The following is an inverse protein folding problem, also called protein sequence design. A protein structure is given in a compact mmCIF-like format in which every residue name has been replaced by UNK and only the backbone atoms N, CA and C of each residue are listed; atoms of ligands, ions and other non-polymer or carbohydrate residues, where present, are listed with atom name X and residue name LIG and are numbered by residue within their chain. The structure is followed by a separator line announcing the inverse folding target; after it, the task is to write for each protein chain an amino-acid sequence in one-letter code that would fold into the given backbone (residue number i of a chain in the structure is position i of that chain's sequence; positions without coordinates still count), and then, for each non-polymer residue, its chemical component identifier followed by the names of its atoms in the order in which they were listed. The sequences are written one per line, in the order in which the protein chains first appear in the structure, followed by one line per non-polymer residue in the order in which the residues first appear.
data_IF_277855725055
#
_entry.id   IF_277855725055
#
_cell.length_a   1.000
_cell.length_b   1.000
_cell.length_c   1.000
_cell.angle_alpha   90.00
_cell.angle_beta   90.00
_cell.angle_gamma   90.00
#
_symmetry.space_group_name_H-M   'P 1'
#
loop_
_entity.id
_entity.type
_entity.pdbx_description
1 polymer ?
#
# COMPACT_ATOMS: atom_id res chain seq x y z
N UNK A 1 7.19 -7.65 -7.99
CA UNK A 1 7.20 -8.50 -6.90
C UNK A 1 7.66 -10.23 -6.85
N UNK A 2 8.22 -10.43 -6.35
CA UNK A 2 8.71 -11.99 -5.81
C UNK A 2 7.96 -12.86 -4.67
N UNK A 3 7.85 -14.28 -4.95
CA UNK A 3 7.28 -15.12 -3.79
C UNK A 3 7.85 -14.48 -2.54
N UNK A 4 9.18 -14.63 -2.67
CA UNK A 4 10.26 -14.42 -1.21
C UNK A 4 9.96 -12.57 -0.44
N UNK A 5 9.90 -12.21 -1.55
CA UNK A 5 9.63 -10.45 -0.73
C UNK A 5 7.93 -10.57 -0.18
N UNK A 6 7.22 -11.22 -0.34
CA UNK A 6 5.36 -11.48 -0.05
C UNK A 6 6.24 -12.77 1.65
N UNK A 7 6.82 -12.91 1.81
CA UNK A 7 6.80 -14.48 2.80
C UNK A 7 7.64 -13.37 3.67
N UNK A 8 8.28 -12.75 3.35
CA UNK A 8 9.10 -11.66 4.39
C UNK A 8 7.81 -10.67 5.12
N UNK A 9 7.43 -9.82 4.22
CA UNK A 9 6.19 -9.34 4.35
C UNK A 9 5.03 -9.80 5.65
N UNK A 10 4.80 -10.84 4.84
CA UNK A 10 3.78 -11.69 5.67
C UNK A 10 4.53 -12.01 7.54
N UNK A 11 5.57 -12.60 7.46
CA UNK A 11 6.58 -12.82 8.68
C UNK A 11 7.01 -11.50 9.40
N UNK A 12 7.24 -10.59 8.66
CA UNK A 12 7.32 -9.26 9.76
C UNK A 12 5.49 -8.34 10.00
N UNK A 13 5.01 -8.64 9.31
CA UNK A 13 3.84 -8.71 9.54
C UNK A 13 2.78 -9.68 10.70
N UNK A 14 3.40 -11.13 10.93
CA UNK A 14 3.48 -11.71 11.99
C UNK A 14 4.06 -11.40 13.43
N UNK A 15 5.16 -10.57 13.05
CA UNK A 15 5.79 -10.20 14.78
C UNK A 15 5.36 -9.13 15.08
N UNK A 16 4.96 -8.34 14.32
CA UNK A 16 3.94 -6.92 14.57
C UNK A 16 2.65 -7.12 15.55
N UNK A 17 1.94 -8.21 14.92
CA UNK A 17 1.19 -8.77 15.70
C UNK A 17 1.10 -9.95 16.69
N UNK A 18 2.19 -10.53 16.70
CA UNK A 18 2.81 -11.12 17.85
C UNK A 18 3.02 -9.99 19.09
N UNK A 19 3.61 -9.13 18.65
CA UNK A 19 4.42 -7.98 19.62
C UNK A 19 2.83 -7.31 19.94
N UNK A 20 2.07 -6.91 19.83
CA UNK A 20 1.14 -5.90 20.17
C UNK A 20 -0.11 -6.70 21.00
N UNK A 21 0.22 -8.34 20.55
CA UNK A 21 -0.84 -9.42 21.25
C UNK A 21 -0.52 -9.43 22.83
N UNK A 22 1.23 -9.47 22.78
CA UNK A 22 2.10 -10.01 23.93
C UNK A 22 2.07 -9.08 25.01
N UNK A 23 2.56 -7.84 23.94
CA UNK A 23 3.53 -6.79 25.01
C UNK A 23 2.25 -5.15 24.93
N UNK A 24 2.25 -4.40 25.68
CA UNK A 24 1.48 -3.23 26.09
C UNK A 24 2.43 -2.49 24.84
N UNK A 25 1.38 -1.42 24.08
CA UNK A 25 1.98 -0.72 23.35
C UNK A 25 3.07 0.53 23.89
N UNK A 26 2.23 0.69 25.11
CA UNK A 26 3.55 1.65 25.68
C UNK A 26 4.96 1.35 26.00
N UNK A 27 5.08 -0.22 26.30
CA UNK A 27 6.11 -0.73 26.69
C UNK A 27 6.68 -1.49 25.44
N UNK A 28 6.06 -1.40 24.17
CA UNK A 28 6.42 -1.43 22.75
C UNK A 28 7.32 0.37 22.07
N UNK A 29 6.71 1.19 22.35
CA UNK A 29 7.45 2.62 22.36
C UNK A 29 8.33 3.23 23.06
N UNK A 30 8.95 2.26 24.70
CA UNK A 30 9.62 3.39 25.49
C UNK A 30 10.58 2.02 25.60
N UNK A 31 10.19 0.82 26.18
CA UNK A 31 11.55 -0.33 26.97
C UNK A 31 12.21 -0.98 25.34
N UNK A 32 11.07 -1.35 24.45
CA UNK A 32 11.39 -1.74 23.06
C UNK A 32 11.51 -0.93 21.76
N UNK A 33 11.52 0.28 22.11
CA UNK A 33 11.35 1.41 20.53
C UNK A 33 12.14 1.58 19.51
N UNK A 34 13.46 0.80 20.00
CA UNK A 34 14.41 0.80 18.74
C UNK A 34 13.95 -0.58 17.95
N UNK A 35 13.08 -1.54 18.38
CA UNK A 35 13.08 -2.86 17.25
C UNK A 35 11.56 -2.95 16.98
N UNK A 36 10.81 -2.05 17.84
CA UNK A 36 9.51 -1.47 16.88
C UNK A 36 9.82 -0.81 15.82
N UNK A 37 9.90 0.70 15.84
CA UNK A 37 10.50 1.38 15.35
C UNK A 37 11.30 0.81 14.15
N UNK A 38 12.03 -0.14 14.15
CA UNK A 38 12.58 -1.10 13.00
C UNK A 38 11.86 -1.85 12.08
N UNK A 39 10.71 -2.35 13.22
CA UNK A 39 10.12 -3.19 12.58
C UNK A 39 9.20 -2.92 11.39
N UNK A 40 8.12 -1.53 12.22
CA UNK A 40 7.48 -0.69 11.78
C UNK A 40 7.57 -0.06 10.27
N UNK A 41 8.79 0.66 9.94
CA UNK A 41 9.67 1.26 9.42
C UNK A 41 9.96 0.20 8.00
N UNK A 42 10.39 -1.16 8.54
CA UNK A 42 10.46 -2.00 7.10
C UNK A 42 9.07 -2.47 6.75
N UNK A 43 7.94 -2.40 7.53
CA UNK A 43 6.74 -2.83 7.19
C UNK A 43 6.30 -1.26 6.19
N UNK A 44 6.02 -0.39 6.94
CA UNK A 44 6.16 0.39 5.83
C UNK A 44 6.72 1.17 4.42
N UNK A 45 7.85 0.49 4.22
CA UNK A 45 8.64 0.71 3.21
C UNK A 45 8.14 -0.50 2.15
N UNK A 46 8.26 -1.75 2.64
CA UNK A 46 7.89 -3.12 2.20
C UNK A 46 5.88 -2.63 1.38
N UNK A 47 5.03 -2.47 2.20
CA UNK A 47 3.70 -1.93 2.43
C UNK A 47 3.81 -0.92 0.65
N UNK A 48 4.64 -0.01 0.93
CA UNK A 48 4.32 1.16 -0.53
C UNK A 48 4.85 0.52 -1.36
N UNK A 49 5.80 -0.48 -1.27
CA UNK A 49 6.66 -0.93 -2.36
C UNK A 49 5.48 -1.90 -3.23
N UNK A 50 5.14 -2.95 -2.27
CA UNK A 50 3.82 -3.60 -2.90
C UNK A 50 2.93 -2.47 -3.65
N UNK A 51 2.13 -1.67 -3.12
CA UNK A 51 1.36 -0.89 -3.15
C UNK A 51 1.49 -0.11 -5.07
N UNK A 52 3.35 0.23 -4.84
CA UNK A 52 3.19 0.56 -5.97
C UNK A 52 3.70 -0.27 -7.38
N UNK A 53 4.22 -1.36 -6.88
CA UNK A 53 5.11 -2.71 -8.18
C UNK A 53 3.12 -3.24 -8.91
N UNK A 54 1.70 -3.22 -7.53
CA UNK A 54 0.57 -3.60 -8.14
C UNK A 54 -0.11 -2.35 -8.94
N UNK A 55 0.11 -1.39 -8.50
CA UNK A 55 -0.46 -0.23 -8.91
C UNK A 55 -0.37 0.26 -10.24
N UNK A 56 1.18 0.29 -10.67
CA UNK A 56 1.61 0.90 -11.82
C UNK A 56 2.06 -0.53 -12.82
N UNK A 57 1.87 -1.63 -12.24
CA UNK A 57 2.05 -2.87 -13.45
C UNK A 57 1.33 -2.99 -14.79
N UNK A 58 2.03 -2.69 -15.69
CA UNK A 58 1.84 -2.49 -17.04
C UNK A 58 1.73 -1.07 -17.10
N UNK A 59 1.68 -0.42 -16.80
CA UNK A 59 0.84 1.35 -16.71
C UNK A 59 2.08 1.98 -17.76
N UNK A 60 0.70 2.17 -18.73
CA UNK A 60 1.53 2.93 -19.73
C UNK A 60 1.03 4.47 -20.34
N UNK A 61 1.50 5.74 -20.36
CA UNK A 61 0.95 6.92 -20.03
C UNK A 61 1.61 7.63 -21.37
N UNK A 62 0.88 8.09 -22.76
CA UNK A 62 1.68 8.65 -23.76
C UNK A 62 2.66 10.20 -23.11
N UNK A 63 3.72 10.31 -23.75
CA UNK A 63 4.38 11.16 -22.65
C UNK A 63 3.41 13.21 -23.08
N UNK A 64 3.24 12.99 -24.04
CA UNK A 64 2.25 14.42 -24.13
C UNK A 64 0.83 14.57 -23.06
N UNK A 65 0.62 13.43 -22.29
CA UNK A 65 -0.15 13.58 -21.22
C UNK A 65 0.14 13.05 -20.00
N UNK A 66 1.26 13.17 -19.98
CA UNK A 66 1.75 12.56 -18.70
C UNK A 66 1.39 13.33 -17.36
N UNK A 67 1.61 14.15 -17.50
CA UNK A 67 1.39 15.78 -16.00
C UNK A 67 -0.06 15.39 -15.94
N UNK A 68 -0.64 15.69 -16.87
CA UNK A 68 -2.12 15.54 -16.73
C UNK A 68 -2.55 14.40 -16.14
N UNK A 69 -2.39 13.19 -16.40
CA UNK A 69 -3.11 11.48 -16.05
C UNK A 69 -2.13 11.84 -14.71
N UNK A 70 -1.31 11.94 -14.05
CA UNK A 70 -0.41 12.28 -12.91
C UNK A 70 -1.26 12.76 -11.88
N UNK A 71 -1.60 14.23 -12.13
CA UNK A 71 -2.52 15.14 -11.75
C UNK A 71 -4.07 14.17 -11.34
N UNK A 72 -3.95 13.40 -12.47
CA UNK A 72 -5.98 12.95 -12.16
C UNK A 72 -5.81 11.60 -11.11
N UNK A 73 -4.71 10.91 -11.43
CA UNK A 73 -4.09 9.87 -10.48
C UNK A 73 -4.17 10.18 -9.24
N UNK A 74 -3.26 11.10 -8.63
CA UNK A 74 -2.96 11.12 -7.58
C UNK A 74 -4.13 12.17 -6.91
N UNK A 75 -4.87 12.74 -7.73
CA UNK A 75 -6.60 13.35 -7.23
C UNK A 75 -7.86 11.74 -6.30
N UNK A 76 -7.57 11.43 -7.70
CA UNK A 76 -8.55 9.75 -7.28
C UNK A 76 -8.10 8.96 -6.55
N UNK A 77 -6.48 9.09 -6.30
CA UNK A 77 -6.09 8.05 -5.31
C UNK A 77 -6.27 8.16 -3.76
N UNK A 78 -5.99 10.07 -3.98
CA UNK A 78 -6.34 11.19 -2.47
C UNK A 78 -7.95 10.48 -2.20
N UNK A 79 -8.35 10.80 -2.90
CA UNK A 79 -10.17 10.58 -2.53
C UNK A 79 -10.48 9.54 -2.36
N UNK A 80 -10.30 8.20 -2.92
CA UNK A 80 -10.69 7.00 -3.15
C UNK A 80 -10.54 6.75 -1.08
N UNK A 81 -9.35 6.83 -0.57
CA UNK A 81 -9.17 6.48 1.00
C UNK A 81 -7.75 5.45 1.23
N UNK A 82 -7.91 4.88 0.04
CA UNK A 82 -6.83 3.57 -0.09
C UNK A 82 -6.04 3.03 0.66
N UNK A 83 -5.24 4.54 0.41
CA UNK A 83 -3.95 4.43 1.07
C UNK A 83 -3.93 4.30 2.54
N UNK A 84 -4.81 5.00 2.95
CA UNK A 84 -5.67 4.75 4.78
C UNK A 84 -6.41 3.57 4.65
N UNK A 85 -6.61 2.62 4.18
CA UNK A 85 -6.73 1.51 4.29
C UNK A 85 -6.31 0.34 4.11
N UNK A 86 -5.18 0.51 3.23
CA UNK A 86 -4.04 0.02 3.00
C UNK A 86 -3.33 0.16 4.34
N UNK A 87 -2.88 1.22 5.00
CA UNK A 87 -2.21 0.80 6.01
C UNK A 87 -2.69 0.81 7.11
N UNK A 88 -4.19 1.11 7.93
CA UNK A 88 -4.86 0.26 8.58
C UNK A 88 -4.81 -1.25 8.24
N UNK A 89 -4.87 -2.18 7.09
CA UNK A 89 -4.41 -3.45 6.68
C UNK A 89 -2.91 -3.72 7.50
N UNK A 90 -2.62 -3.69 7.05
CA UNK A 90 -0.48 -3.39 7.85
C UNK A 90 -0.46 -3.26 9.44
N UNK A 91 -0.91 -2.11 10.07
CA UNK A 91 -0.38 -1.54 11.10
C UNK A 91 -1.99 -2.07 11.91
N UNK A 92 -2.89 -2.05 11.61
CA UNK A 92 -4.26 -2.69 12.77
C UNK A 92 -4.59 -4.21 12.31
N UNK A 93 -4.96 -4.30 11.37
CA UNK A 93 -5.36 -6.11 10.80
C UNK A 93 -3.61 -6.44 11.16
N UNK A 94 -2.61 -6.42 10.50
CA UNK A 94 -1.54 -7.09 10.17
C UNK A 94 -1.91 -8.40 9.14
N UNK A 95 -2.71 -7.63 7.93
CA UNK A 95 -3.39 -8.50 7.19
C UNK A 95 -2.46 -8.61 5.52
N UNK A 96 -1.62 -9.43 5.03
CA UNK A 96 -0.88 -8.86 3.98
C UNK A 96 -1.73 -8.97 2.86
N UNK A 97 -3.09 -10.03 2.76
CA UNK A 97 -4.03 -10.60 1.56
C UNK A 97 -4.95 -9.20 1.42
N UNK A 98 -5.42 -8.31 2.50
CA UNK A 98 -5.95 -7.13 2.94
C UNK A 98 -5.34 -5.75 2.19
N UNK A 99 -3.77 -5.88 2.31
CA UNK A 99 -2.99 -5.15 1.64
C UNK A 99 -3.05 -5.03 0.05
N UNK A 100 -2.62 -6.27 -0.67
CA UNK A 100 -2.91 -6.85 -1.70
C UNK A 100 -4.25 -6.57 -2.33
N UNK A 101 -5.15 -6.89 -1.70
CA UNK A 101 -6.66 -6.44 -2.04
C UNK A 101 -6.97 -4.70 -2.30
N UNK A 102 -6.15 -4.04 -1.23
CA UNK A 102 -5.99 -2.71 -1.50
C UNK A 102 -5.42 -2.23 -2.70
N UNK A 103 -4.32 -2.78 -2.94
CA UNK A 103 -3.24 -2.63 -3.84
C UNK A 103 -4.09 -2.75 -5.21
N UNK A 104 -4.66 -3.95 -5.61
CA UNK A 104 -5.41 -4.51 -6.79
C UNK A 104 -6.62 -3.19 -7.28
N UNK A 105 -7.48 -2.84 -6.08
CA UNK A 105 -8.14 -1.61 -5.99
C UNK A 105 -7.23 -0.23 -6.81
N UNK A 106 -5.93 0.41 -6.08
CA UNK A 106 -5.51 1.33 -6.20
C UNK A 106 -4.88 0.84 -8.16
N UNK A 107 -4.68 -0.52 -8.58
CA UNK A 107 -4.51 -0.79 -9.99
C UNK A 107 -5.41 -0.32 -10.79
N UNK A 108 -6.82 -0.51 -10.00
CA UNK A 108 -8.26 -0.17 -11.05
C UNK A 108 -8.50 1.39 -11.47
N UNK A 109 -8.14 1.88 -9.94
CA UNK A 109 -7.92 3.45 -9.98
C UNK A 109 -7.31 4.14 -11.21
N UNK A 110 -5.85 3.71 -11.08
CA UNK A 110 -4.75 3.93 -11.87
C UNK A 110 -4.93 3.61 -13.54
N UNK A 111 -5.64 2.48 -13.53
CA UNK A 111 -5.59 2.05 -15.06
C UNK A 111 -7.00 2.67 -15.52
N UNK A 112 -8.28 3.30 -14.74
CA UNK A 112 -9.28 4.04 -15.18
C UNK A 112 -9.24 5.37 -15.69
N UNK A 113 -8.23 5.66 -15.22
CA UNK A 113 -7.87 7.59 -15.51
C UNK A 113 -7.06 7.22 -16.74
N UNK A 114 -5.41 6.62 -16.93
CA UNK A 114 -4.91 6.80 -18.45
C UNK A 114 -5.88 5.78 -19.24
N UNK A 115 -6.78 4.89 -19.27
CA UNK A 115 -7.58 4.38 -20.69
C UNK A 115 -8.23 5.17 -20.69
N UNK A 116 -8.47 6.50 -19.81
CA UNK A 116 -9.59 7.67 -20.12
C UNK A 116 -10.88 7.14 -19.97
N UNK A 117 -12.07 8.07 -18.93
CA UNK A 117 -13.36 7.53 -18.76
C UNK A 117 -13.94 7.43 -20.46
N UNK A 118 -14.15 6.58 -21.54
CA UNK A 118 -15.07 6.72 -22.27
C UNK A 118 -16.53 7.27 -21.49
N UNK A 119 -16.87 8.93 -21.62
CA UNK A 119 -17.63 9.49 -21.35
C UNK A 119 -18.04 9.95 -23.12
N UNK A 120 -18.72 8.82 -23.66
CA UNK A 120 -19.53 9.59 -24.67
C UNK A 120 -19.53 11.43 -25.22
N UNK A 121 -19.20 11.24 -26.30
CA UNK A 121 -19.68 11.89 -27.44
C UNK A 121 -20.85 11.67 -27.55
N UNK A 122 -21.76 12.44 -27.31
CA UNK A 122 -23.36 12.25 -27.70
C UNK A 122 -23.53 13.89 -27.77
#
# INVERSE_FOLDING_TARGET
MTETTMNEYRSLLGTLKRNKENIPLEQLKTEYRKGYDQLTQKIQSMTREILQDVALNGLQIEHAQANQKYLEINTAIRESGIMKKASQAAFIQQDADLVLEYAGQLREIVQRIVKGCEKNAS
#
